data_IF_996728299448
#
_entry.id   IF_996728299448
#
_cell.length_a   1.000
_cell.length_b   1.000
_cell.length_c   1.000
_cell.angle_alpha   90.00
_cell.angle_beta   90.00
_cell.angle_gamma   90.00
#
_symmetry.space_group_name_H-M   'P 1'
#
loop_
_entity.id
_entity.type
_entity.pdbx_description
1 polymer ?
#
# COMPACT_ATOMS: atom_id res chain seq x y z
N UNK A 1 -6.04 -19.93 13.85
CA UNK A 1 -4.71 -20.80 13.05
C UNK A 1 -5.03 -19.98 11.99
N UNK A 2 -5.94 -20.66 11.29
CA UNK A 2 -6.63 -19.90 10.19
C UNK A 2 -7.03 -18.57 9.56
N UNK A 3 -7.06 -17.83 10.77
CA UNK A 3 -6.88 -16.54 10.07
C UNK A 3 -5.57 -15.63 9.72
N UNK A 4 -4.85 -15.97 10.49
CA UNK A 4 -3.05 -16.22 10.07
C UNK A 4 -2.29 -16.30 8.94
N UNK A 5 -3.27 -17.68 8.28
CA UNK A 5 -2.92 -18.40 7.03
C UNK A 5 -3.82 -17.37 6.04
N UNK A 6 -4.54 -17.03 6.41
CA UNK A 6 -5.37 -16.11 5.22
C UNK A 6 -5.15 -14.96 5.21
N UNK A 7 -4.48 -14.22 6.20
CA UNK A 7 -3.53 -13.25 5.96
C UNK A 7 -2.19 -13.26 5.68
N UNK A 8 -1.60 -14.48 5.49
CA UNK A 8 -0.45 -14.66 4.64
C UNK A 8 -0.26 -15.09 3.67
N UNK A 9 -1.57 -15.26 3.44
CA UNK A 9 -1.60 -15.80 1.35
C UNK A 9 -2.43 -14.58 0.76
N UNK A 10 -3.15 -13.57 1.48
CA UNK A 10 -3.58 -12.28 1.03
C UNK A 10 -2.01 -11.48 1.09
N UNK A 11 -1.22 -11.63 2.23
CA UNK A 11 -0.15 -10.31 1.99
C UNK A 11 0.81 -10.94 0.18
N UNK A 12 0.83 -12.43 0.17
CA UNK A 12 1.23 -12.43 -0.61
C UNK A 12 0.73 -12.34 -2.33
N UNK A 13 -0.50 -12.49 -2.30
CA UNK A 13 -1.26 -12.40 -3.58
C UNK A 13 -1.28 -10.56 -3.43
N UNK A 14 -0.80 -9.82 -2.35
CA UNK A 14 -0.94 -8.46 -2.12
C UNK A 14 0.83 -8.32 -2.81
N UNK A 15 1.57 -8.49 -2.76
CA UNK A 15 2.50 -8.19 -3.26
C UNK A 15 3.09 -9.17 -4.98
N UNK A 16 2.38 -10.40 -5.25
CA UNK A 16 2.62 -10.62 -6.20
C UNK A 16 1.51 -9.70 -7.12
N UNK A 17 0.57 -8.83 -6.97
CA UNK A 17 -0.23 -8.46 -7.72
C UNK A 17 0.48 -6.55 -8.02
N UNK A 18 0.92 -6.28 -6.99
CA UNK A 18 1.52 -5.04 -6.94
C UNK A 18 2.83 -5.29 -7.88
N UNK A 19 3.61 -5.99 -8.06
CA UNK A 19 4.74 -6.47 -8.46
C UNK A 19 3.99 -6.43 -10.41
N UNK A 20 3.41 -6.65 -10.43
CA UNK A 20 2.00 -6.37 -11.56
C UNK A 20 1.97 -5.16 -12.40
N UNK A 21 2.03 -4.23 -10.99
CA UNK A 21 1.64 -2.66 -11.62
C UNK A 21 -0.04 -2.31 -11.13
N UNK A 22 -0.45 -3.39 -10.77
CA UNK A 22 -1.63 -2.64 -9.74
C UNK A 22 -1.35 -1.96 -8.57
N UNK A 23 -2.25 -1.31 -8.24
CA UNK A 23 -2.53 0.19 -7.92
C UNK A 23 -2.82 -0.92 -6.28
N UNK A 24 -1.57 -0.34 -5.14
CA UNK A 24 -1.88 -1.01 -3.85
C UNK A 24 -2.53 0.14 -3.34
N UNK A 25 -3.00 0.80 -3.69
CA UNK A 25 -4.21 1.85 -3.02
C UNK A 25 -5.73 1.18 -3.37
N UNK A 26 -5.87 0.04 -3.94
CA UNK A 26 -6.90 -0.36 -4.37
C UNK A 26 -7.01 -1.88 -4.17
N UNK A 27 -5.71 -2.42 -4.23
CA UNK A 27 -5.12 -3.70 -3.66
C UNK A 27 -5.73 -3.97 -2.03
N UNK A 28 -4.95 -3.23 -1.36
CA UNK A 28 -4.99 -3.29 0.39
C UNK A 28 -6.99 -3.60 0.84
N UNK A 29 -7.10 -2.45 0.56
CA UNK A 29 -9.03 -2.37 1.40
C UNK A 29 -9.48 -4.25 0.49
N UNK A 30 -9.10 -3.89 -1.09
CA UNK A 30 -10.03 -5.22 -1.61
C UNK A 30 -8.96 -6.26 -0.76
N UNK A 31 -8.09 -6.97 -0.49
CA UNK A 31 -6.99 -8.39 0.07
C UNK A 31 -7.68 -8.14 1.58
N UNK A 32 -7.32 -7.40 1.92
CA UNK A 32 -8.25 -6.78 3.97
C UNK A 32 -9.80 -7.09 3.83
N UNK A 33 -11.04 -7.17 2.55
CA UNK A 33 -12.32 -7.09 2.71
C UNK A 33 -12.32 -8.76 2.78
N UNK A 34 -11.19 -9.50 1.72
CA UNK A 34 -11.70 -10.91 1.07
C UNK A 34 -10.94 -11.57 2.65
N UNK A 35 -9.89 -11.13 3.32
CA UNK A 35 -9.67 -11.90 4.29
C UNK A 35 -10.74 -11.86 5.90
N UNK A 36 -11.26 -10.71 5.78
CA UNK A 36 -12.54 -10.40 6.20
C UNK A 36 -13.99 -11.06 5.62
N UNK A 37 -14.01 -11.86 4.81
CA UNK A 37 -14.71 -13.09 4.30
C UNK A 37 -14.26 -14.17 4.71
N UNK A 38 -13.25 -14.52 4.79
CA UNK A 38 -12.92 -15.99 4.99
C UNK A 38 -12.87 -16.01 6.55
N UNK A 39 -12.25 -14.80 7.36
CA UNK A 39 -12.95 -15.25 8.58
C UNK A 39 -13.92 -15.14 9.75
N UNK A 40 -13.84 -16.31 10.47
CA UNK A 40 -15.20 -16.53 10.77
C UNK A 40 -15.52 -15.38 11.86
N UNK A 41 -16.49 -15.04 12.18
CA UNK A 41 -17.24 -13.65 13.27
C UNK A 41 -16.75 -12.51 12.82
N UNK A 42 -16.25 -12.28 11.65
CA UNK A 42 -16.17 -10.42 11.41
C UNK A 42 -16.78 -9.49 10.18
N UNK A 43 -17.43 -8.81 10.94
CA UNK A 43 -17.96 -8.12 10.37
C UNK A 43 -17.07 -7.27 9.07
N UNK A 44 -17.81 -7.76 7.77
CA UNK A 44 -17.25 -7.14 6.87
C UNK A 44 -16.83 -5.47 6.32
N UNK A 45 -18.06 -5.12 6.72
CA UNK A 45 -18.49 -3.44 6.33
C UNK A 45 -17.40 -2.78 7.90
N UNK A 46 -17.70 -3.54 8.98
CA UNK A 46 -17.03 -3.14 10.01
C UNK A 46 -15.24 -3.22 10.26
N UNK A 47 -14.42 -4.23 9.55
CA UNK A 47 -13.33 -4.51 9.51
C UNK A 47 -12.78 -3.53 8.51
N UNK A 48 -13.74 -2.84 7.04
CA UNK A 48 -13.34 -2.39 6.15
C UNK A 48 -13.42 -0.67 7.03
N UNK A 49 -14.41 -0.25 7.50
CA UNK A 49 -14.34 1.38 7.98
C UNK A 49 -13.88 1.41 9.40
N UNK A 50 -13.49 0.12 10.47
CA UNK A 50 -13.23 0.65 11.25
C UNK A 50 -11.95 0.36 11.64
N UNK A 51 -11.31 -0.87 11.17
CA UNK A 51 -9.95 -1.25 10.97
C UNK A 51 -9.07 -0.86 10.11
N UNK A 52 -9.50 -1.50 8.99
CA UNK A 52 -8.80 -0.91 7.69
C UNK A 52 -8.99 0.55 7.42
N UNK A 53 -9.56 1.42 7.35
CA UNK A 53 -10.11 2.80 7.34
C UNK A 53 -9.04 3.70 8.72
N UNK A 54 -9.38 2.99 9.28
CA UNK A 54 -8.76 3.54 10.66
C UNK A 54 -7.07 3.71 11.03
N UNK A 55 -6.55 2.36 10.67
CA UNK A 55 -5.02 2.09 10.12
C UNK A 55 -4.71 2.67 9.45
N UNK A 56 -5.28 2.98 8.03
CA UNK A 56 -4.86 3.63 6.90
C UNK A 56 -5.09 5.29 7.23
N UNK A 57 -5.92 5.68 7.76
CA UNK A 57 -6.29 7.05 8.13
C UNK A 57 -5.08 7.55 8.88
N UNK A 58 -4.67 6.67 10.00
CA UNK A 58 -3.50 6.93 10.85
C UNK A 58 -2.03 6.86 10.12
N UNK A 59 -1.55 5.97 9.63
CA UNK A 59 -0.63 6.05 8.78
C UNK A 59 -0.69 7.11 7.50
N UNK A 60 -1.65 7.84 7.31
CA UNK A 60 -1.59 8.90 6.39
C UNK A 60 -1.15 9.91 7.05
N UNK A 61 -2.03 10.31 8.18
CA UNK A 61 -1.39 11.29 8.76
C UNK A 61 0.08 11.13 9.86
N UNK A 62 0.37 10.31 10.20
CA UNK A 62 1.75 10.17 10.15
C UNK A 62 2.73 10.15 9.13
N UNK A 63 2.59 9.45 8.19
CA UNK A 63 3.92 9.44 7.18
C UNK A 63 3.41 10.40 6.21
N UNK A 64 2.01 10.81 5.86
CA UNK A 64 2.43 12.21 4.83
C UNK A 64 2.90 12.89 4.70
N UNK A 65 3.43 13.31 5.53
CA UNK A 65 4.87 14.72 5.00
C UNK A 65 6.00 14.40 4.54
N UNK A 66 6.40 13.21 4.92
CA UNK A 66 7.32 12.62 4.81
C UNK A 66 7.05 12.04 2.99
N UNK A 67 5.95 11.54 2.99
CA UNK A 67 5.79 11.42 1.87
C UNK A 67 5.51 12.27 0.19
N UNK A 68 4.82 13.53 1.25
CA UNK A 68 4.93 14.67 0.35
C UNK A 68 6.35 15.24 -0.03
N UNK A 69 7.37 15.35 1.30
CA UNK A 69 8.81 15.83 0.91
C UNK A 69 9.23 14.96 -0.42
N UNK A 70 9.08 13.54 -0.54
CA UNK A 70 9.87 12.71 -0.92
C UNK A 70 9.37 12.74 -2.59
N UNK A 71 7.69 13.13 -2.99
CA UNK A 71 7.14 13.45 -4.00
C UNK A 71 7.91 15.16 -4.69
N UNK A 72 7.98 16.19 -3.45
CA UNK A 72 8.23 17.25 -4.29
C UNK A 72 9.76 17.27 -4.85
N UNK A 73 10.61 16.38 -3.54
CA UNK A 73 11.96 16.23 -4.11
C UNK A 73 11.83 15.51 -5.84
N UNK A 74 11.45 14.46 -5.71
CA UNK A 74 11.51 13.45 -7.11
C UNK A 74 11.05 14.60 -8.58
N UNK A 75 9.79 15.24 -7.82
CA UNK A 75 9.76 16.02 -9.15
C UNK A 75 10.92 17.43 -9.44
N UNK A 76 11.13 17.47 -8.53
CA UNK A 76 12.28 18.38 -8.34
C UNK A 76 13.81 17.82 -9.05
N UNK A 77 13.58 16.81 -8.83
CA UNK A 77 15.13 16.17 -9.32
C UNK A 77 14.46 15.90 -11.25
N UNK A 78 13.24 15.59 -11.38
CA UNK A 78 13.21 15.21 -12.66
C UNK A 78 12.73 16.91 -13.70
N UNK A 79 12.26 17.66 -12.84
CA UNK A 79 12.40 19.19 -13.41
C UNK A 79 13.62 19.79 -13.51
N UNK A 80 14.66 19.26 -13.29
CA UNK A 80 15.92 19.85 -12.73
C UNK A 80 16.98 19.10 -13.85
N UNK A 81 16.62 18.09 -14.35
CA UNK A 81 17.23 17.07 -15.33
C UNK A 81 18.39 16.59 -14.20
N UNK A 82 18.36 16.19 -12.88
CA UNK A 82 19.87 15.66 -12.15
C UNK A 82 18.75 14.04 -12.13
N UNK A 83 18.24 13.65 -12.72
CA UNK A 83 17.67 12.18 -12.82
C UNK A 83 17.84 11.50 -13.93
N UNK A 84 17.96 11.88 -15.08
CA UNK A 84 18.59 11.95 -16.90
C UNK A 84 20.15 12.17 -16.39
N UNK A 85 21.24 12.79 -15.98
CA UNK A 85 22.62 12.91 -15.69
C UNK A 85 22.79 11.72 -14.23
N UNK A 86 21.88 11.08 -13.44
CA UNK A 86 22.43 10.21 -12.92
C UNK A 86 21.89 8.99 -13.72
N UNK A 87 21.09 8.86 -14.12
CA UNK A 87 20.87 7.62 -15.03
C UNK A 87 22.07 7.21 -16.31
N UNK A 88 22.42 8.61 -16.85
CA UNK A 88 23.72 8.31 -17.77
C UNK A 88 24.82 8.15 -17.57
N UNK A 89 25.43 8.63 -15.85
CA UNK A 89 26.51 8.39 -15.34
C UNK A 89 26.15 6.78 -14.75
N UNK A 90 25.57 6.23 -14.64
CA UNK A 90 25.35 4.70 -14.03
C UNK A 90 25.12 3.73 -15.02
N UNK A 91 24.67 4.41 -16.26
CA UNK A 91 24.83 3.13 -17.62
C UNK A 91 25.74 3.66 -18.25
#
# INVERSE_FOLDING_TARGET
MTGILAIVVALALLMFLAYRGLSLLILAPALAALVALVSVDTPLLASYTQVFMGSAGNFIVMYFPLFLLGAIFGKLMEDSGSAEVLAGAIV
#
